data_IF_673681329033
#
_entry.id   IF_673681329033
#
_cell.length_a   1.000
_cell.length_b   1.000
_cell.length_c   1.000
_cell.angle_alpha   90.00
_cell.angle_beta   90.00
_cell.angle_gamma   90.00
#
_symmetry.space_group_name_H-M   'P 1'
#
loop_
_entity.id
_entity.type
_entity.pdbx_description
1 polymer ?
#
# COMPACT_ATOMS: atom_id res chain seq x y z
N UNK A 1 -23.21 10.74 -1.16
CA UNK A 1 -23.30 10.07 -2.35
C UNK A 1 -24.12 10.17 -3.38
N UNK A 2 -23.49 9.90 -4.14
CA UNK A 2 -24.54 9.35 -5.35
C UNK A 2 -24.55 8.07 -5.89
N UNK A 3 -26.23 7.09 -5.25
CA UNK A 3 -25.87 6.21 -5.17
C UNK A 3 -26.65 5.44 -6.92
N UNK A 4 -26.57 4.05 -7.16
CA UNK A 4 -26.73 3.14 -8.26
C UNK A 4 -28.59 3.96 -9.09
N UNK A 5 -29.17 4.24 -8.35
CA UNK A 5 -30.39 4.71 -8.59
C UNK A 5 -30.89 6.29 -8.66
N UNK A 6 -29.09 6.68 -8.75
CA UNK A 6 -29.25 8.69 -9.28
C UNK A 6 -29.48 9.29 -7.52
N UNK A 7 -29.99 8.50 -6.56
CA UNK A 7 -29.91 9.32 -5.20
C UNK A 7 -29.25 9.24 -4.70
N UNK A 8 -28.93 10.75 -4.40
CA UNK A 8 -28.12 11.75 -3.09
C UNK A 8 -28.24 11.07 -1.96
N UNK A 9 -27.22 10.93 -1.38
CA UNK A 9 -27.90 10.81 0.17
C UNK A 9 -26.65 11.12 0.68
N UNK A 10 -26.59 11.63 2.04
CA UNK A 10 -25.54 11.22 3.38
C UNK A 10 -25.52 10.54 3.85
N UNK A 11 -24.26 10.06 4.16
CA UNK A 11 -24.07 8.59 5.15
C UNK A 11 -23.24 8.68 6.33
N UNK A 12 -23.43 8.87 7.53
CA UNK A 12 -22.62 8.99 8.86
C UNK A 12 -23.29 8.34 9.94
N UNK A 13 -22.48 8.65 10.90
CA UNK A 13 -23.30 6.98 12.25
C UNK A 13 -24.64 7.59 12.14
N UNK A 14 -25.38 8.90 12.20
CA UNK A 14 -26.85 8.98 12.44
C UNK A 14 -27.64 9.19 11.48
N UNK A 15 -27.06 9.17 9.67
CA UNK A 15 -27.89 9.25 9.07
C UNK A 15 -27.56 7.59 8.13
N UNK A 16 -28.44 6.93 7.45
CA UNK A 16 -27.54 6.06 6.89
C UNK A 16 -26.70 5.19 7.27
N UNK A 17 -26.32 4.76 8.49
CA UNK A 17 -25.03 4.32 8.85
C UNK A 17 -24.03 3.11 8.98
N UNK A 18 -25.91 1.98 7.87
CA UNK A 18 -25.12 0.92 7.44
C UNK A 18 -24.52 1.16 5.89
N UNK A 19 -24.94 1.83 5.13
CA UNK A 19 -24.20 2.40 4.35
C UNK A 19 -22.57 3.14 4.75
N UNK A 20 -22.55 3.58 5.75
CA UNK A 20 -21.73 4.57 6.05
C UNK A 20 -20.69 3.31 7.15
N UNK A 21 -21.18 2.63 6.87
CA UNK A 21 -20.16 0.94 7.42
C UNK A 21 -19.61 0.71 6.32
N UNK A 22 -20.27 0.57 5.53
CA UNK A 22 -19.75 -0.13 3.95
C UNK A 22 -19.12 0.71 3.34
N UNK A 23 -19.46 2.35 3.14
CA UNK A 23 -18.40 2.91 2.31
C UNK A 23 -17.04 3.01 3.11
N UNK A 24 -16.67 2.75 4.41
CA UNK A 24 -15.67 2.83 5.05
C UNK A 24 -14.87 1.59 4.63
N UNK A 25 -14.71 1.19 3.50
CA UNK A 25 -13.86 -0.22 3.68
C UNK A 25 -14.24 -0.35 1.66
N UNK A 26 -15.58 -0.60 1.53
CA UNK A 26 -15.67 -0.80 -0.17
C UNK A 26 -17.22 0.53 -0.97
N UNK A 27 -16.54 1.41 -0.19
CA UNK A 27 -17.72 2.41 -0.87
C UNK A 27 -17.47 2.24 -2.47
N UNK A 28 -16.54 1.60 -3.02
CA UNK A 28 -16.41 1.80 -4.58
C UNK A 28 -17.77 0.80 -5.00
N UNK A 29 -18.14 -0.48 -3.93
CA UNK A 29 -19.29 -1.02 -4.76
C UNK A 29 -20.54 -0.53 -4.54
N UNK A 30 -20.73 0.70 -3.83
CA UNK A 30 -22.06 1.31 -3.39
C UNK A 30 -22.74 2.80 -4.21
N UNK A 31 -21.56 3.69 -4.69
CA UNK A 31 -21.76 4.34 -4.98
C UNK A 31 -20.20 5.50 -5.26
N UNK A 32 -20.85 6.89 -5.81
CA UNK A 32 -19.79 7.59 -5.89
C UNK A 32 -19.90 8.57 -4.92
N UNK A 33 -18.84 9.06 -3.97
CA UNK A 33 -18.48 9.86 -2.85
C UNK A 33 -18.58 11.40 -3.73
N UNK A 34 -19.17 12.25 -3.50
CA UNK A 34 -18.94 13.51 -4.24
C UNK A 34 -18.48 14.32 -2.98
N UNK A 35 -18.73 14.29 -1.75
CA UNK A 35 -18.08 14.92 -0.73
C UNK A 35 -17.69 14.22 0.38
N UNK A 36 -16.30 14.40 1.16
CA UNK A 36 -16.31 13.59 2.39
C UNK A 36 -15.90 14.73 3.15
N UNK A 37 -16.07 14.44 4.36
CA UNK A 37 -16.21 15.23 5.49
C UNK A 37 -15.22 14.32 6.79
N UNK A 38 -13.90 14.64 6.78
CA UNK A 38 -12.76 14.12 8.02
C UNK A 38 -12.87 15.32 9.08
N UNK A 39 -12.87 14.21 10.27
CA UNK A 39 -12.48 15.40 11.62
C UNK A 39 -10.77 15.43 11.27
N UNK A 40 -10.63 16.58 10.98
CA UNK A 40 -9.27 17.28 11.49
C UNK A 40 -8.46 17.72 12.74
N UNK A 41 -7.56 17.54 12.30
CA UNK A 41 -5.96 17.63 13.67
C UNK A 41 -5.01 18.09 13.18
N UNK A 42 -4.95 18.82 14.62
CA UNK A 42 -4.12 20.32 14.07
C UNK A 42 -2.07 19.46 13.75
N UNK A 43 -1.77 20.34 13.17
CA UNK A 43 -0.46 20.01 12.64
C UNK A 43 0.09 21.19 12.43
N UNK A 44 0.61 21.90 13.36
CA UNK A 44 1.70 22.93 13.10
C UNK A 44 2.89 23.09 13.19
N UNK A 45 3.58 21.95 12.88
CA UNK A 45 4.77 21.61 13.02
C UNK A 45 5.10 21.47 12.01
N UNK A 46 6.64 21.65 11.48
CA UNK A 46 7.29 20.72 10.36
C UNK A 46 7.21 19.45 10.27
N UNK A 47 7.37 18.65 9.65
CA UNK A 47 7.93 17.64 9.96
C UNK A 47 9.01 16.89 9.14
N UNK A 48 9.76 15.83 9.74
CA UNK A 48 11.41 15.38 8.94
C UNK A 48 10.99 14.11 7.85
N UNK A 49 11.27 14.26 6.92
CA UNK A 49 11.36 13.47 5.60
C UNK A 49 11.73 13.76 4.54
N UNK A 50 11.46 12.47 3.61
CA UNK A 50 12.18 13.18 2.32
C UNK A 50 13.11 11.65 1.53
N UNK A 51 13.62 11.53 0.53
CA UNK A 51 14.18 10.37 0.03
C UNK A 51 15.46 10.00 -0.03
N UNK A 52 15.95 8.79 0.38
CA UNK A 52 17.25 8.39 0.20
C UNK A 52 17.40 6.99 -0.90
N UNK A 53 18.39 7.45 -1.56
CA UNK A 53 18.91 6.21 -2.34
C UNK A 53 20.30 5.40 -2.36
N UNK A 54 20.38 4.31 -2.30
CA UNK A 54 21.55 3.24 -2.05
C UNK A 54 21.95 2.58 -2.98
N UNK A 55 23.19 2.38 -3.26
CA UNK A 55 23.52 0.94 -3.67
C UNK A 55 23.39 -0.16 -3.21
N UNK A 56 22.88 -1.46 -4.17
CA UNK A 56 22.34 -2.53 -3.76
C UNK A 56 23.70 -3.23 -2.84
N UNK A 57 24.50 -3.02 -2.42
CA UNK A 57 25.39 -3.66 -1.14
C UNK A 57 24.84 -2.98 0.20
N UNK A 58 24.05 -1.98 -0.17
CA UNK A 58 23.71 -1.20 1.09
C UNK A 58 22.33 -2.17 2.01
N UNK A 59 21.71 -3.58 1.13
CA UNK A 59 20.60 -3.86 1.62
C UNK A 59 20.92 -4.64 2.73
N UNK A 60 21.85 -5.51 3.63
CA UNK A 60 21.94 -5.54 4.59
C UNK A 60 21.59 -5.17 5.66
N UNK A 61 22.08 -4.01 5.38
CA UNK A 61 22.23 -2.76 6.54
C UNK A 61 20.56 -2.38 7.39
N UNK A 62 20.26 -2.11 5.73
CA UNK A 62 18.96 -1.69 5.68
C UNK A 62 17.78 -2.74 6.08
N UNK A 63 17.77 -3.60 5.69
CA UNK A 63 17.46 -4.75 6.66
C UNK A 63 17.47 -5.38 8.12
N UNK A 64 18.61 -5.02 8.31
CA UNK A 64 19.14 -4.78 10.04
C UNK A 64 17.76 -3.79 10.78
N UNK A 65 18.12 -2.44 9.95
CA UNK A 65 17.27 -1.39 10.84
C UNK A 65 15.45 -2.03 10.57
N UNK A 66 15.47 -2.27 9.36
CA UNK A 66 14.00 -2.70 8.88
C UNK A 66 13.38 -3.49 10.01
N UNK A 67 14.00 -4.65 10.27
CA UNK A 67 13.88 -5.88 11.60
C UNK A 67 13.60 -5.41 12.70
N UNK A 68 14.79 -4.22 13.06
CA UNK A 68 14.34 -3.43 14.36
C UNK A 68 13.28 -2.30 14.60
N UNK A 69 12.52 -2.03 13.44
CA UNK A 69 11.77 -0.83 13.69
C UNK A 69 10.25 -1.09 14.46
N UNK A 70 9.96 -2.40 14.55
CA UNK A 70 9.09 -2.73 15.56
C UNK A 70 9.15 -2.52 17.07
N UNK A 71 10.46 -2.62 17.83
CA UNK A 71 11.15 -2.14 18.83
C UNK A 71 11.51 -1.11 19.16
N UNK A 72 11.41 -0.19 17.83
CA UNK A 72 12.00 1.08 18.15
C UNK A 72 11.00 2.07 17.63
N UNK A 73 10.01 1.80 17.58
CA UNK A 73 8.82 2.67 16.62
C UNK A 73 7.87 3.29 17.67
N UNK A 74 7.87 4.53 18.10
CA UNK A 74 7.19 5.24 19.03
C UNK A 74 5.39 6.13 18.70
N UNK A 75 5.57 5.42 16.93
CA UNK A 75 4.04 5.88 16.41
C UNK A 75 4.23 6.96 16.03
N UNK A 76 5.12 7.32 15.95
CA UNK A 76 5.72 9.24 15.06
C UNK A 76 6.71 8.77 13.77
N UNK A 77 7.09 7.75 13.62
CA UNK A 77 7.73 7.24 12.31
C UNK A 77 6.78 6.48 11.27
N UNK A 78 7.53 6.88 10.05
CA UNK A 78 7.44 6.05 8.51
C UNK A 78 8.27 5.56 8.22
N UNK A 79 8.43 4.62 7.48
CA UNK A 79 9.56 3.65 6.39
C UNK A 79 9.02 3.62 5.27
N UNK A 80 9.23 3.61 4.36
CA UNK A 80 9.17 2.94 3.20
C UNK A 80 10.41 2.64 2.29
N UNK A 81 10.46 1.47 2.68
CA UNK A 81 12.07 0.67 1.68
C UNK A 81 11.89 0.05 0.41
N UNK A 82 12.63 -0.45 -0.84
CA UNK A 82 12.45 -0.87 -1.45
C UNK A 82 12.99 -1.06 -3.26
N UNK A 83 12.70 -1.46 -4.06
CA UNK A 83 13.13 -1.59 -5.01
C UNK A 83 13.07 -0.66 -6.26
N UNK A 84 13.62 0.21 -6.76
CA UNK A 84 13.25 1.37 -8.00
C UNK A 84 14.74 1.62 -8.87
N UNK A 85 14.25 2.01 -10.09
CA UNK A 85 15.11 2.53 -11.43
C UNK A 85 14.94 3.74 -11.67
N UNK A 86 15.70 4.61 -10.81
CA UNK A 86 15.41 5.79 -11.00
C UNK A 86 16.29 6.72 -12.37
N UNK A 87 15.11 7.14 -13.53
CA UNK A 87 15.37 7.49 -14.95
C UNK A 87 16.89 8.04 -14.94
N UNK A 88 17.59 8.51 -14.30
CA UNK A 88 19.23 9.38 -13.82
C UNK A 88 19.72 8.07 -14.55
N UNK A 89 19.56 7.38 -13.42
CA UNK A 89 21.02 6.25 -13.08
C UNK A 89 20.84 5.50 -13.99
N UNK A 90 19.66 4.73 -14.41
CA UNK A 90 19.23 3.94 -15.43
C UNK A 90 19.95 2.50 -14.43
N UNK A 91 19.74 2.12 -13.66
CA UNK A 91 20.15 0.70 -13.05
C UNK A 91 19.29 0.73 -11.37
N UNK A 92 18.86 -0.64 -10.91
CA UNK A 92 18.09 -0.69 -10.03
C UNK A 92 18.90 -0.17 -8.27
N UNK A 93 18.17 0.65 -7.31
CA UNK A 93 18.30 0.97 -6.63
C UNK A 93 17.88 0.53 -5.37
N UNK A 94 18.23 0.66 -4.28
CA UNK A 94 17.13 0.49 -2.64
C UNK A 94 16.88 2.18 -2.89
N UNK A 95 15.35 2.42 -2.53
CA UNK A 95 14.41 3.78 -2.50
C UNK A 95 14.21 3.45 -0.72
N UNK A 96 13.96 4.25 0.04
CA UNK A 96 13.95 4.18 0.91
C UNK A 96 13.17 5.91 1.42
N UNK A 97 12.00 6.25 1.56
CA UNK A 97 11.14 7.28 2.04
C UNK A 97 10.66 7.32 3.52
N UNK A 98 11.59 8.63 3.78
CA UNK A 98 11.87 8.79 5.45
C UNK A 98 10.35 9.69 5.93
N UNK A 99 9.59 9.29 6.90
CA UNK A 99 8.91 10.12 7.69
C UNK A 99 8.94 9.97 9.32
N UNK A 100 9.04 11.45 10.15
CA UNK A 100 9.39 11.94 11.58
C UNK A 100 8.23 13.02 12.01
N UNK A 101 7.13 12.40 12.60
CA UNK A 101 6.52 13.86 13.30
C UNK A 101 7.11 14.45 14.81
N UNK A 102 8.24 15.03 14.33
CA UNK A 102 8.79 15.20 15.85
C UNK A 102 10.03 16.34 15.08
N UNK A 103 11.02 16.57 16.24
CA UNK A 103 12.28 17.62 15.90
C UNK A 103 13.13 16.96 14.81
N UNK A 104 13.73 17.98 14.38
CA UNK A 104 14.82 17.19 13.50
C UNK A 104 15.75 16.19 14.10
N UNK A 105 16.04 16.92 14.97
CA UNK A 105 17.20 15.81 16.06
C UNK A 105 16.66 14.56 16.44
N UNK A 106 15.45 14.06 16.89
CA UNK A 106 15.27 13.17 16.68
C UNK A 106 14.90 12.25 15.57
N UNK A 107 14.47 12.67 14.97
CA UNK A 107 14.70 12.18 13.51
C UNK A 107 15.58 11.63 13.10
N UNK A 108 16.66 12.81 13.12
CA UNK A 108 18.20 12.31 13.24
C UNK A 108 18.54 11.44 13.60
N UNK A 109 18.30 11.03 14.93
CA UNK A 109 18.75 10.01 15.90
C UNK A 109 17.95 8.46 15.45
N UNK A 110 16.79 8.56 15.50
CA UNK A 110 15.77 7.62 15.18
C UNK A 110 16.46 6.78 13.56
N UNK A 111 16.45 7.47 12.35
CA UNK A 111 17.16 7.25 10.79
C UNK A 111 18.64 7.40 11.37
N UNK A 112 19.53 7.46 12.19
CA UNK A 112 20.77 7.70 12.17
C UNK A 112 21.87 6.35 11.43
N UNK A 113 21.19 4.89 12.09
CA UNK A 113 21.66 4.21 11.28
C UNK A 113 21.85 4.30 9.32
N UNK A 114 20.16 4.41 9.27
CA UNK A 114 20.29 4.74 7.58
C UNK A 114 20.90 5.77 7.18
N UNK A 115 20.40 6.95 7.57
CA UNK A 115 21.78 8.15 6.84
C UNK A 115 23.35 8.30 7.45
N UNK A 116 23.70 7.05 8.36
CA UNK A 116 25.52 6.81 8.27
C UNK A 116 25.73 5.72 6.95
N UNK A 117 25.07 5.37 6.17
CA UNK A 117 25.60 4.01 5.26
C UNK A 117 25.61 4.79 4.01
N UNK A 118 25.81 6.48 4.08
CA UNK A 118 26.40 7.16 2.69
C UNK A 118 25.32 6.77 1.77
N UNK A 119 24.04 7.38 1.28
CA UNK A 119 23.13 7.47 0.98
C UNK A 119 23.95 7.74 -0.45
N UNK A 120 23.46 7.28 -1.98
CA UNK A 120 24.16 8.08 -2.93
C UNK A 120 22.78 9.33 -3.36
N UNK A 121 22.10 9.60 -2.96
CA UNK A 121 21.02 10.62 -2.63
C UNK A 121 20.50 10.56 -1.57
N UNK A 122 20.44 11.91 -0.65
CA UNK A 122 19.93 12.57 0.33
C UNK A 122 19.40 13.37 0.09
N UNK A 123 18.15 13.58 0.16
CA UNK A 123 17.07 14.71 -0.11
C UNK A 123 15.71 14.55 1.18
N UNK A 124 16.54 14.23 2.36
CA UNK A 124 15.81 14.63 3.54
C UNK A 124 15.98 15.72 4.16
N UNK A 125 15.09 16.68 5.11
CA UNK A 125 14.98 17.79 5.45
C UNK A 125 13.67 17.99 6.21
N UNK A 126 13.75 19.02 7.02
CA UNK A 126 12.55 19.58 7.70
C UNK A 126 11.66 20.21 6.25
N UNK A 127 10.17 19.80 6.41
CA UNK A 127 9.46 20.26 5.58
C UNK A 127 8.07 20.87 6.18
N UNK A 128 7.12 21.52 5.27
CA UNK A 128 5.75 21.60 5.61
C UNK A 128 4.99 19.91 5.63
N UNK A 129 4.40 19.59 6.00
CA UNK A 129 3.66 18.43 6.29
C UNK A 129 2.35 18.12 5.03
N UNK A 130 2.33 19.45 4.26
CA UNK A 130 1.72 19.33 2.86
C UNK A 130 2.48 18.56 1.94
N UNK A 131 3.90 19.58 2.37
CA UNK A 131 5.04 18.65 1.06
C UNK A 131 5.34 17.00 1.06
N UNK A 132 5.20 16.61 2.18
CA UNK A 132 5.36 15.12 2.25
C UNK A 132 4.33 14.45 1.01
N UNK A 133 3.20 14.87 1.23
CA UNK A 133 2.08 13.95 0.36
C UNK A 133 2.77 14.62 -1.38
N UNK A 134 3.63 15.25 -1.57
CA UNK A 134 3.67 15.57 -2.82
C UNK A 134 4.91 14.80 -3.47
N UNK A 135 5.48 14.14 -2.13
CA UNK A 135 7.20 13.61 -2.72
C UNK A 135 6.80 12.38 -3.73
N UNK A 136 5.80 11.58 -3.77
CA UNK A 136 5.79 10.87 -4.99
C UNK A 136 4.58 11.39 -6.46
N UNK A 137 4.71 12.40 -6.30
CA UNK A 137 3.52 13.04 -7.86
C UNK A 137 4.65 13.38 -8.63
N UNK A 138 5.71 13.23 -8.96
CA UNK A 138 6.62 12.49 -10.28
C UNK A 138 6.46 11.70 -10.58
N UNK A 139 6.07 10.25 -9.80
CA UNK A 139 6.08 8.68 -9.85
C UNK A 139 4.31 8.75 -10.66
N UNK A 140 3.62 9.17 -10.07
CA UNK A 140 2.25 9.45 -9.96
C UNK A 140 1.86 9.48 -11.57
N UNK A 141 2.49 10.53 -12.48
CA UNK A 141 2.35 10.90 -13.89
C UNK A 141 0.72 10.54 -14.41
N UNK A 142 0.22 10.73 -15.06
CA UNK A 142 -0.74 10.25 -15.82
C UNK A 142 -0.26 9.71 -17.60
N UNK A 143 -0.96 8.79 -17.80
CA UNK A 143 -0.38 8.03 -18.98
C UNK A 143 0.36 6.95 -18.69
N UNK A 144 0.76 6.00 -19.74
CA UNK A 144 1.03 4.95 -20.25
C UNK A 144 0.00 4.17 -19.54
N UNK A 145 0.49 2.17 -19.34
CA UNK A 145 -0.27 0.91 -18.71
C UNK A 145 0.65 1.30 -17.23
N UNK A 146 -0.06 0.65 -16.42
CA UNK A 146 0.29 0.62 -14.94
C UNK A 146 -0.71 -0.25 -14.33
N UNK A 147 -0.35 -0.81 -13.81
CA UNK A 147 -0.67 -1.41 -13.02
C UNK A 147 0.14 -1.91 -11.22
N UNK A 148 -0.64 -2.07 -10.33
CA UNK A 148 -0.76 -2.19 -8.91
C UNK A 148 -1.18 -3.90 -7.93
N UNK A 149 -0.03 -4.06 -7.81
CA UNK A 149 -0.52 -5.33 -6.73
C UNK A 149 -0.02 -5.36 -5.45
N UNK A 150 -0.90 -6.18 -4.26
CA UNK A 150 -0.37 -5.67 -3.49
C UNK A 150 -0.28 -7.18 -2.67
N UNK A 151 0.22 -7.09 -1.44
CA UNK A 151 0.31 -8.19 -0.35
C UNK A 151 0.39 -7.74 1.18
N UNK A 152 0.34 -8.69 1.58
CA UNK A 152 1.55 -8.65 3.07
C UNK A 152 2.62 -8.96 3.44
N UNK A 153 3.40 -8.08 4.75
CA UNK A 153 4.54 -8.93 5.22
C UNK A 153 4.22 -8.54 7.00
N UNK A 154 5.15 -9.58 7.32
CA UNK A 154 5.33 -9.51 8.68
C UNK A 154 7.27 -9.37 8.81
N UNK A 155 7.55 -8.88 10.04
CA UNK A 155 8.77 -8.79 10.80
C UNK A 155 9.51 -9.71 11.20
N UNK A 156 9.91 -10.78 11.03
CA UNK A 156 11.65 -9.88 10.62
C UNK A 156 11.44 -10.13 9.35
N UNK A 157 12.21 -9.31 8.29
CA UNK A 157 12.14 -10.16 6.26
C UNK A 157 13.42 -11.04 6.76
N UNK A 158 13.68 -11.99 5.88
CA UNK A 158 14.72 -12.71 5.32
C UNK A 158 15.05 -11.98 4.42
N UNK A 159 16.56 -11.90 4.05
CA UNK A 159 17.59 -11.03 3.99
C UNK A 159 17.81 -11.82 2.59
N UNK A 160 17.64 -13.28 2.16
CA UNK A 160 17.88 -14.11 1.10
C UNK A 160 16.63 -13.95 0.28
N UNK A 161 15.06 -14.12 1.18
CA UNK A 161 13.89 -12.93 0.31
C UNK A 161 14.07 -11.37 -0.49
N UNK A 162 14.73 -10.92 0.05
CA UNK A 162 15.00 -9.89 -0.31
C UNK A 162 16.09 -9.55 -1.37
N UNK A 163 16.82 -10.66 -1.41
CA UNK A 163 17.91 -10.14 -2.61
C UNK A 163 17.76 -11.03 -3.72
N UNK A 164 16.42 -12.29 -3.38
CA UNK A 164 15.90 -13.03 -4.85
C UNK A 164 15.25 -11.66 -5.24
N UNK A 165 14.07 -11.14 -4.58
CA UNK A 165 13.38 -10.19 -5.26
C UNK A 165 13.82 -9.04 -5.91
N UNK A 166 15.30 -8.58 -5.17
CA UNK A 166 15.97 -7.54 -5.98
C UNK A 166 16.40 -7.99 -7.47
N UNK A 167 16.52 -9.24 -7.34
CA UNK A 167 17.37 -9.85 -8.83
C UNK A 167 16.16 -10.15 -9.54
N UNK A 168 15.22 -10.65 -9.02
CA UNK A 168 13.63 -10.82 -9.72
C UNK A 168 13.53 -9.40 -10.70
N UNK A 169 13.22 -7.97 -9.70
CA UNK A 169 12.88 -6.71 -10.31
C UNK A 169 14.19 -6.10 -11.22
N UNK A 170 15.26 -6.56 -10.85
CA UNK A 170 16.80 -6.19 -11.46
C UNK A 170 16.16 -6.58 -13.28
N UNK A 171 15.91 -8.43 -13.05
CA UNK A 171 15.91 -9.07 -14.66
C UNK A 171 14.64 -8.24 -15.12
N UNK A 172 13.65 -7.93 -14.72
CA UNK A 172 12.39 -7.41 -15.30
C UNK A 172 13.04 -6.23 -15.97
N UNK A 173 13.63 -5.57 -14.99
CA UNK A 173 13.97 -3.93 -16.03
C UNK A 173 15.02 -4.15 -16.80
N UNK A 174 15.83 -4.93 -17.13
CA UNK A 174 16.85 -5.03 -17.65
C UNK A 174 16.34 -6.26 -19.20
N UNK A 175 15.43 -6.78 -18.57
CA UNK A 175 14.65 -7.78 -19.75
C UNK A 175 13.45 -6.55 -20.99
N UNK A 176 12.99 -5.74 -20.09
CA UNK A 176 11.94 -4.80 -20.83
C UNK A 176 12.26 -3.66 -20.04
N UNK A 177 12.97 -3.13 -21.25
CA UNK A 177 13.78 -1.65 -20.85
C UNK A 177 12.88 -0.32 -20.84
N UNK A 178 11.25 -0.49 -21.47
CA UNK A 178 10.29 0.54 -21.19
C UNK A 178 9.25 0.15 -19.87
N UNK A 179 10.23 -0.73 -19.45
CA UNK A 179 8.99 -0.77 -17.54
C UNK A 179 10.41 -0.22 -16.37
N UNK A 180 10.75 1.03 -16.92
CA UNK A 180 11.51 1.78 -16.21
C UNK A 180 11.28 2.87 -15.18
N UNK A 181 9.26 2.95 -15.01
CA UNK A 181 9.00 3.30 -13.80
C UNK A 181 8.21 2.82 -12.95
N UNK A 182 8.68 1.78 -12.49
CA UNK A 182 8.39 0.48 -11.66
C UNK A 182 8.96 0.53 -10.16
N UNK A 183 8.39 0.22 -9.57
CA UNK A 183 8.95 -0.05 -7.61
C UNK A 183 8.39 -1.32 -7.72
N UNK A 184 9.36 -1.70 -6.56
CA UNK A 184 8.74 -2.75 -4.81
C UNK A 184 8.92 -1.79 -3.91
N UNK A 185 7.74 -1.55 -2.98
CA UNK A 185 7.56 -1.03 -2.27
C UNK A 185 7.01 -1.65 -0.88
N UNK A 186 7.93 -1.68 -0.15
CA UNK A 186 7.46 -2.21 1.37
C UNK A 186 7.12 -0.98 2.23
N UNK A 187 6.00 -1.08 3.39
CA UNK A 187 5.54 0.01 4.08
C UNK A 187 5.29 0.02 5.50
N UNK A 188 6.53 0.70 5.73
CA UNK A 188 6.27 0.14 7.46
C UNK A 188 5.47 1.84 8.37
N UNK A 189 4.46 1.35 8.24
CA UNK A 189 3.81 2.24 9.05
C UNK A 189 3.00 1.62 10.54
N UNK A 190 3.11 2.33 11.26
CA UNK A 190 3.13 1.94 12.70
C UNK A 190 1.48 1.71 12.91
N UNK A 191 1.34 -0.01 13.02
CA UNK A 191 -0.15 -0.22 13.18
C UNK A 191 -0.59 -0.34 14.21
N UNK A 192 -0.45 -0.22 15.25
CA UNK A 192 -0.53 0.41 16.62
C UNK A 192 -2.17 0.96 17.21
N UNK A 193 -2.69 1.99 16.19
CA UNK A 193 -3.71 2.40 16.13
C UNK A 193 -4.91 1.72 14.98
N UNK A 194 -4.25 0.89 14.06
CA UNK A 194 -5.24 0.52 13.50
C UNK A 194 -5.84 -0.87 13.87
N UNK A 195 -5.07 -1.53 14.87
CA UNK A 195 -5.46 -2.60 15.60
C UNK A 195 -6.28 -2.78 16.78
N UNK A 196 -6.27 -1.33 17.10
CA UNK A 196 -7.21 -0.94 18.40
C UNK A 196 -9.09 -0.87 17.81
N UNK A 197 -8.96 -0.25 16.59
CA UNK A 197 -10.60 -0.54 15.85
C UNK A 197 -11.16 -1.85 15.62
N UNK A 198 -11.83 -2.21 15.87
CA UNK A 198 -12.61 -3.49 15.84
C UNK A 198 -12.39 -3.90 14.27
N UNK A 199 -12.49 -5.14 14.12
CA UNK A 199 -12.62 -5.59 12.69
C UNK A 199 -14.12 -5.25 12.22
N UNK A 200 -14.88 -5.48 13.06
CA UNK A 200 -16.57 -5.13 12.50
C UNK A 200 -16.85 -3.46 12.42
N UNK A 201 -16.18 -2.76 13.43
CA UNK A 201 -16.32 -1.46 13.24
C UNK A 201 -17.26 -0.73 11.51
N UNK A 202 -16.00 -1.21 10.51
CA UNK A 202 -16.45 -0.55 9.11
C UNK A 202 -15.96 -1.57 8.20
N UNK A 203 -16.74 -2.12 7.12
CA UNK A 203 -16.00 -3.08 6.03
C UNK A 203 -14.74 -2.97 5.49
N UNK A 204 -14.06 -2.53 6.34
CA UNK A 204 -11.86 -1.72 6.51
C UNK A 204 -11.75 -3.20 6.86
N UNK A 205 -11.05 -4.37 5.77
CA UNK A 205 -10.45 -5.26 6.90
C UNK A 205 -8.77 -5.38 6.47
N UNK A 206 -8.46 -4.27 6.68
CA UNK A 206 -6.83 -4.41 6.50
C UNK A 206 -6.23 -3.88 7.65
N UNK A 207 -7.03 -4.81 8.58
CA UNK A 207 -6.40 -4.49 10.19
C UNK A 207 -5.14 -5.62 10.97
N UNK A 208 -4.56 -5.60 11.27
CA UNK A 208 -3.33 -6.19 12.02
C UNK A 208 -2.08 -6.19 12.27
N UNK A 209 -0.85 -7.27 12.70
CA UNK A 209 -0.03 -6.45 13.42
C UNK A 209 0.97 -7.43 12.17
N UNK A 210 0.88 -6.62 10.22
CA UNK A 210 1.50 -6.60 9.57
C UNK A 210 1.08 -5.08 8.45
N UNK A 211 2.45 -5.41 7.71
CA UNK A 211 2.55 -4.45 6.62
C UNK A 211 2.16 -4.71 5.72
N UNK A 212 1.40 -3.67 5.11
CA UNK A 212 1.77 -3.39 3.36
C UNK A 212 2.88 -3.50 2.72
N UNK A 213 2.96 -4.31 1.55
CA UNK A 213 4.05 -4.24 0.45
C UNK A 213 3.02 -3.95 -0.90
N UNK A 214 3.72 -2.91 -1.49
CA UNK A 214 2.97 -2.79 -2.87
C UNK A 214 3.81 -2.68 -4.26
N UNK A 215 3.28 -3.14 -5.57
CA UNK A 215 4.15 -3.14 -6.43
C UNK A 215 4.01 -2.42 -7.33
N UNK A 216 3.97 -1.17 -8.27
CA UNK A 216 3.80 -0.61 -9.37
C UNK A 216 4.42 -1.01 -10.52
N UNK A 217 3.92 -1.98 -11.23
CA UNK A 217 4.55 -1.73 -12.99
C UNK A 217 3.75 -0.69 -13.96
N UNK A 218 5.00 -0.01 -14.49
CA UNK A 218 4.56 0.97 -15.49
C UNK A 218 4.87 0.40 -16.51
N UNK A 219 4.30 0.58 -17.90
CA UNK A 219 4.50 -0.04 -19.06
C UNK A 219 4.36 0.49 -20.21
N UNK A 220 4.67 0.78 -21.77
CA UNK A 220 3.85 1.40 -22.72
C UNK A 220 3.37 0.34 -23.71
N UNK A 221 3.77 -0.88 -24.28
CA UNK A 221 3.42 -1.67 -24.87
C UNK A 221 2.44 -2.72 -24.83
N UNK A 222 1.15 -3.35 -25.13
CA UNK A 222 -0.23 -3.57 -24.70
C UNK A 222 0.18 -5.12 -25.16
N UNK A 223 0.75 -5.41 -25.79
CA UNK A 223 1.84 -6.86 -26.33
C UNK A 223 2.35 -7.81 -25.09
N UNK A 224 2.65 -6.89 -23.84
CA UNK A 224 3.58 -7.36 -22.87
C UNK A 224 2.46 -7.38 -21.74
N UNK A 225 1.31 -7.10 -21.43
CA UNK A 225 0.43 -6.67 -20.58
C UNK A 225 -0.04 -7.95 -19.37
N UNK A 226 0.04 -8.94 -20.18
CA UNK A 226 -0.26 -10.40 -19.43
C UNK A 226 1.16 -11.08 -19.00
N UNK A 227 2.44 -10.85 -19.40
CA UNK A 227 3.76 -11.17 -18.68
C UNK A 227 3.77 -10.05 -17.82
N UNK A 228 3.66 -8.62 -17.26
CA UNK A 228 4.06 -8.08 -16.58
C UNK A 228 2.54 -8.29 -15.47
N UNK A 229 1.97 -8.69 -15.55
CA UNK A 229 0.57 -9.20 -15.11
C UNK A 229 1.31 -9.90 -14.19
N UNK A 230 1.32 -11.44 -15.17
CA UNK A 230 2.48 -13.00 -14.55
C UNK A 230 3.60 -12.68 -13.96
N UNK A 231 4.31 -11.78 -13.98
CA UNK A 231 5.41 -11.52 -13.52
C UNK A 231 5.23 -10.65 -12.20
N UNK A 232 4.59 -9.72 -11.83
CA UNK A 232 3.54 -9.22 -10.89
C UNK A 232 3.45 -9.96 -9.51
N UNK A 233 1.93 -10.74 -10.05
CA UNK A 233 1.85 -11.65 -9.21
C UNK A 233 2.46 -12.81 -8.76
N UNK A 234 3.64 -13.55 -9.92
CA UNK A 234 4.63 -14.23 -9.19
C UNK A 234 5.08 -13.78 -7.65
N UNK A 235 5.39 -12.57 -7.87
CA UNK A 235 6.32 -11.77 -7.16
C UNK A 235 6.27 -11.41 -5.57
N UNK A 236 4.55 -10.74 -5.76
CA UNK A 236 3.58 -10.83 -4.62
C UNK A 236 3.40 -11.83 -3.90
N UNK A 237 3.15 -13.01 -4.91
CA UNK A 237 2.95 -14.07 -4.65
C UNK A 237 4.06 -15.02 -3.76
N UNK A 238 5.05 -14.77 -3.98
CA UNK A 238 6.75 -15.29 -3.40
C UNK A 238 6.76 -14.45 -1.83
N UNK A 239 6.34 -13.10 -2.13
CA UNK A 239 6.20 -12.36 -0.36
C UNK A 239 5.18 -12.80 0.34
N UNK A 240 4.00 -13.26 -0.41
CA UNK A 240 2.92 -13.37 0.64
C UNK A 240 3.10 -15.37 1.51
N UNK A 241 3.43 -15.86 0.84
CA UNK A 241 3.99 -16.97 1.15
C UNK A 241 5.17 -16.98 2.33
N UNK A 242 6.38 -16.24 1.97
CA UNK A 242 7.28 -16.57 2.82
C UNK A 242 7.62 -15.36 3.93
N UNK A 243 7.15 -13.98 3.66
CA UNK A 243 7.06 -13.36 4.86
C UNK A 243 5.20 -13.04 4.85
N UNK A 244 4.31 -13.39 4.62
CA UNK A 244 3.08 -12.81 4.66
C UNK A 244 2.53 -13.10 5.71
N UNK A 245 1.32 -13.07 6.50
CA UNK A 245 0.65 -13.37 8.06
C UNK A 245 0.27 -15.00 7.40
N UNK A 246 0.47 -15.64 6.50
CA UNK A 246 -0.40 -17.29 6.27
C UNK A 246 1.11 -17.55 7.06
N UNK A 247 2.30 -17.24 7.55
CA UNK A 247 3.15 -17.50 8.13
C UNK A 247 3.03 -17.49 9.43
N UNK A 248 1.88 -16.37 10.22
CA UNK A 248 1.92 -16.26 11.59
C UNK A 248 0.59 -15.88 12.18
N UNK A 249 0.00 -17.17 11.68
CA UNK A 249 -1.70 -16.73 12.11
C UNK A 249 -1.96 -16.15 13.27
N UNK A 250 -1.32 -15.94 14.14
CA UNK A 250 -1.44 -15.77 15.61
C UNK A 250 -1.05 -14.22 15.29
N UNK A 251 -0.47 -13.33 15.03
CA UNK A 251 -0.44 -12.21 14.49
C UNK A 251 -1.04 -11.64 13.62
N UNK A 252 -2.32 -12.02 12.93
CA UNK A 252 -3.65 -11.39 12.39
C UNK A 252 -4.89 -11.76 12.77
N UNK A 253 -5.51 -10.22 13.08
CA UNK A 253 -6.61 -10.52 12.70
C UNK A 253 -6.34 -9.75 11.10
N UNK A 254 -7.74 -9.71 10.25
CA UNK A 254 -8.25 -8.97 9.03
C UNK A 254 -7.75 -10.26 8.12
N UNK A 255 -7.60 -9.34 7.31
CA UNK A 255 -7.28 -10.07 5.53
C UNK A 255 -5.89 -9.90 5.13
N UNK A 256 -5.20 -9.38 5.47
CA UNK A 256 -3.46 -8.98 5.28
C UNK A 256 -3.60 -8.23 3.43
N UNK A 257 -4.79 -7.70 2.92
CA UNK A 257 -4.99 -7.08 1.55
C UNK A 257 -5.64 -5.90 1.56
N UNK A 258 -4.88 -5.10 1.41
CA UNK A 258 -5.03 -3.84 1.05
C UNK A 258 -6.08 -3.55 -0.04
N UNK A 259 -7.46 -3.16 -0.08
CA UNK A 259 -7.97 -2.96 -1.37
C UNK A 259 -7.29 -2.11 -2.58
N UNK A 260 -6.30 -0.97 -2.11
CA UNK A 260 -6.19 -0.02 -2.90
C UNK A 260 -4.85 -0.94 -3.77
N UNK A 261 -4.28 -1.01 -3.40
CA UNK A 261 -3.08 -2.18 -3.56
C UNK A 261 -3.37 -3.43 -4.52
N UNK A 262 -4.69 -4.21 -4.15
CA UNK A 262 -4.47 -5.47 -4.73
C UNK A 262 -5.49 -5.08 -5.69
N UNK A 263 -4.82 -5.87 -7.30
CA UNK A 263 -5.97 -5.92 -8.26
C UNK A 263 -6.69 -6.60 -8.57
N UNK A 264 -7.63 -6.63 -9.69
CA UNK A 264 -8.97 -7.97 -9.95
C UNK A 264 -8.83 -8.98 -9.79
N UNK A 265 -8.01 -9.47 -9.07
CA UNK A 265 -7.10 -10.90 -9.06
C UNK A 265 -7.55 -11.45 -7.38
N UNK A 266 -7.81 -10.89 -6.64
CA UNK A 266 -8.31 -11.19 -5.28
C UNK A 266 -9.88 -10.91 -5.42
N UNK A 267 -10.59 -12.17 -4.67
CA UNK A 267 -12.07 -12.22 -4.59
C UNK A 267 -12.20 -11.20 -3.93
N UNK A 268 -14.18 -11.19 -3.62
CA UNK A 268 -14.18 -10.25 -2.48
C UNK A 268 -14.14 -11.20 -1.11
N UNK A 269 -13.99 -12.16 -0.92
CA UNK A 269 -13.71 -13.48 -0.36
C UNK A 269 -11.94 -12.38 0.78
N UNK A 270 -11.42 -12.62 -0.16
CA UNK A 270 -10.24 -12.18 0.53
C UNK A 270 -9.42 -10.66 1.01
N UNK A 271 -10.95 -9.83 0.02
CA UNK A 271 -10.45 -8.64 0.69
C UNK A 271 -11.42 -8.48 1.63
N UNK A 272 -12.84 -8.75 1.87
CA UNK A 272 -13.80 -8.20 3.07
C UNK A 272 -14.08 -9.66 4.01
N UNK A 273 -13.26 -10.66 3.85
CA UNK A 273 -13.40 -11.94 4.95
C UNK A 273 -14.68 -11.95 5.90
N UNK A 274 -14.88 -11.64 6.95
CA UNK A 274 -15.96 -11.68 7.04
C UNK A 274 -17.17 -10.51 7.26
N UNK A 275 -16.95 -9.62 6.87
CA UNK A 275 -17.45 -8.13 6.53
C UNK A 275 -18.60 -9.10 5.07
N UNK A 276 -17.92 -10.11 4.13
CA UNK A 276 -18.49 -10.12 2.68
C UNK A 276 -19.72 -10.20 2.99
N UNK A 277 -20.53 -11.12 4.00
CA UNK A 277 -21.92 -11.53 3.94
C UNK A 277 -22.86 -10.42 3.93
N UNK A 278 -22.58 -9.28 5.12
CA UNK A 278 -23.36 -8.38 5.18
C UNK A 278 -22.71 -6.88 4.19
N UNK A 279 -21.62 -7.13 3.49
CA UNK A 279 -21.74 -6.65 2.22
C UNK A 279 -22.60 -6.63 1.08
N UNK A 280 -23.04 -8.03 1.12
CA UNK A 280 -23.66 -8.64 -0.02
C UNK A 280 -25.33 -7.99 0.44
N UNK A 281 -25.59 -8.12 1.75
CA UNK A 281 -26.99 -7.39 2.21
C UNK A 281 -26.89 -6.36 1.74
N UNK A 282 -26.08 -5.28 1.90
CA UNK A 282 -26.09 -3.71 1.77
C UNK A 282 -26.11 -3.86 0.00
N UNK A 283 -25.54 -4.81 -0.28
CA UNK A 283 -25.40 -4.39 -2.04
C UNK A 283 -26.47 -4.84 -2.45
N UNK A 284 -27.19 -5.77 -2.12
CA UNK A 284 -29.01 -5.64 -2.41
C UNK A 284 -29.62 -5.15 -2.12
N UNK A 285 -29.34 -3.86 -1.10
CA UNK A 285 -30.57 -2.60 -0.68
C UNK A 285 -30.10 -1.88 -1.00
N UNK A 286 -28.79 -1.41 -1.79
CA UNK A 286 -28.74 -0.31 -2.52
C UNK A 286 -28.33 0.03 -4.00
N UNK A 287 -27.80 -1.07 -4.17
CA UNK A 287 -27.24 -1.46 -5.45
C UNK A 287 -27.98 -2.83 -5.98
N UNK A 288 -29.19 -2.92 -6.13
CA UNK A 288 -29.67 -4.54 -6.54
C UNK A 288 -29.38 -4.87 -7.97
N UNK A 289 -28.91 -4.23 -9.02
CA UNK A 289 -28.64 -3.73 -10.27
C UNK A 289 -27.10 -4.20 -10.44
N UNK A 290 -26.62 -3.90 -9.77
CA UNK A 290 -24.61 -4.76 -9.74
C UNK A 290 -24.14 -3.44 -10.43
N UNK A 291 -24.92 -1.97 -10.20
CA UNK A 291 -24.43 -1.05 -11.50
C UNK A 291 -22.45 -0.83 -10.87
N UNK A 292 -22.24 -0.66 -9.58
CA UNK A 292 -20.89 -0.72 -9.34
C UNK A 292 -20.41 -1.86 -9.13
N UNK A 293 -19.80 -2.14 -10.03
CA UNK A 293 -19.21 -3.96 -9.73
C UNK A 293 -17.68 -3.90 -10.24
N UNK A 294 -16.86 -2.95 -10.97
CA UNK A 294 -16.35 -2.72 -11.40
C UNK A 294 -14.75 -3.07 -11.12
N UNK A 295 -14.56 -2.79 -9.74
CA UNK A 295 -13.26 -3.04 -8.63
C UNK A 295 -13.21 -4.32 -8.40
N UNK A 296 -14.04 -4.50 -7.16
CA UNK A 296 -14.17 -5.88 -6.56
C UNK A 296 -15.23 -6.15 -6.52
N UNK A 297 -16.44 -6.80 -7.70
CA UNK A 297 -17.69 -7.27 -7.14
C UNK A 297 -17.97 -8.35 -6.01
N UNK A 298 -18.99 -8.18 -5.63
CA UNK A 298 -18.92 -8.45 -4.27
C UNK A 298 -19.60 -10.00 -4.14
N UNK A 299 -20.30 -10.15 -5.77
CA UNK A 299 -20.98 -11.10 -5.81
C UNK A 299 -19.76 -12.20 -6.62
N UNK A 300 -18.44 -11.84 -7.13
CA UNK A 300 -17.68 -12.12 -7.55
C UNK A 300 -18.28 -13.33 -9.55
N UNK A 301 -18.90 -12.23 -9.45
CA UNK A 301 -19.40 -12.69 -10.95
C UNK A 301 -18.37 -12.59 -12.64
N UNK A 302 -17.21 -12.79 -12.21
CA UNK A 302 -16.18 -13.04 -13.01
C UNK A 302 -16.00 -13.19 -14.20
N UNK A 303 -17.41 -13.85 -14.53
CA UNK A 303 -17.71 -14.68 -16.09
C UNK A 303 -18.88 -14.01 -16.66
N UNK A 304 -19.56 -13.07 -16.76
CA UNK A 304 -20.16 -12.10 -17.13
C UNK A 304 -19.24 -11.00 -18.28
N UNK A 305 -19.41 -11.31 -18.99
CA UNK A 305 -18.77 -10.13 -20.59
C UNK A 305 -19.45 -10.38 -21.38
#
# INVERSE_FOLDING_TARGET
>A
MVLADGRIVNASAEENPDLFWAARGAGQDFGVATELVFKAYPQSNEVFGGVLYFSLDKLPDIVDFVNGFEHQTTGNEGLFFGFDRPPIVEKTMILTILFYNGSETEAREFFQPLLSLAPTVNETEMMPYIRMNTLMNKAAKFGGRKRISGTNFTLPLDIKLLEELCQDFDNIMKTYPRVNQSALMFELLPYNEVIKVPNDATAFMNRGRYYNVASIFCWHAPEIDSKMKSLQQSMMQKIGERAGIARSPHLGDGTGLYANFVGHDASAKDLFGDSLPRLQELKMKYDPTNVFRKWHDLFDHKNVV
#
